data_IF_703973542192
#
_entry.id   IF_703973542192
#
_cell.length_a   1.000
_cell.length_b   1.000
_cell.length_c   1.000
_cell.angle_alpha   90.00
_cell.angle_beta   90.00
_cell.angle_gamma   90.00
#
_symmetry.space_group_name_H-M   'P 1'
#
loop_
_entity.id
_entity.type
_entity.pdbx_description
1 polymer ?
#
# COMPACT_ATOMS: atom_id res chain seq x y z
N UNK A 1 -9.55 27.02 5.39
CA UNK A 1 -8.82 26.88 4.64
C UNK A 1 -6.98 26.13 5.20
N UNK A 2 -6.65 26.79 5.81
CA UNK A 2 -5.42 26.41 6.69
C UNK A 2 -5.64 25.01 7.09
N UNK A 3 -6.29 24.67 8.17
CA UNK A 3 -6.48 23.62 8.37
C UNK A 3 -5.95 22.15 7.79
N UNK A 4 -7.04 22.49 6.37
CA UNK A 4 -6.88 21.48 5.33
C UNK A 4 -5.53 21.12 4.81
N UNK A 5 -4.93 21.81 4.78
CA UNK A 5 -2.92 22.09 4.03
C UNK A 5 -2.40 21.55 5.17
N UNK A 6 -2.56 21.90 6.43
CA UNK A 6 -1.78 21.47 7.45
C UNK A 6 -1.70 19.63 7.50
N UNK A 7 -2.77 19.63 7.32
CA UNK A 7 -3.70 18.15 7.74
C UNK A 7 -2.99 17.11 6.14
N UNK A 8 -3.00 17.29 5.33
CA UNK A 8 -2.74 17.16 3.85
C UNK A 8 -0.59 16.68 3.90
N UNK A 9 0.04 17.70 4.26
CA UNK A 9 1.46 17.74 4.79
C UNK A 9 1.90 16.52 6.00
N UNK A 10 0.66 16.54 6.95
CA UNK A 10 1.23 15.85 7.68
C UNK A 10 1.01 14.18 7.58
N UNK A 11 0.04 14.01 6.48
CA UNK A 11 -0.42 12.71 6.04
C UNK A 11 0.48 12.18 4.79
N UNK A 12 0.89 13.09 4.23
CA UNK A 12 2.52 13.08 3.31
C UNK A 12 3.93 12.39 4.41
N UNK A 13 4.07 13.27 5.38
CA UNK A 13 4.97 12.59 6.36
C UNK A 13 4.68 11.30 6.88
N UNK A 14 3.46 11.21 7.24
CA UNK A 14 3.26 10.01 7.99
C UNK A 14 3.52 8.60 6.97
N UNK A 15 2.94 9.03 5.40
CA UNK A 15 3.46 7.75 4.32
C UNK A 15 4.61 7.68 4.09
N UNK A 16 5.62 8.55 3.95
CA UNK A 16 7.29 8.70 4.23
C UNK A 16 8.06 7.80 5.21
N UNK A 17 7.20 8.48 6.36
CA UNK A 17 7.88 7.49 7.64
C UNK A 17 7.21 6.31 7.86
N UNK A 18 6.17 5.42 7.24
CA UNK A 18 5.70 4.13 7.10
C UNK A 18 6.17 3.86 5.50
N UNK A 19 6.87 4.48 4.54
CA UNK A 19 7.73 3.53 3.64
C UNK A 19 9.35 3.27 4.09
N UNK A 20 9.43 4.05 5.17
CA UNK A 20 11.17 4.28 6.16
C UNK A 20 11.02 3.19 6.72
N UNK A 21 9.78 2.59 7.36
CA UNK A 21 9.66 1.42 8.24
C UNK A 21 9.84 0.02 7.86
N UNK A 22 9.63 0.35 6.43
CA UNK A 22 9.50 -0.57 5.18
C UNK A 22 11.34 -1.65 5.49
N UNK A 23 12.44 -0.67 5.98
CA UNK A 23 13.46 -0.91 5.75
C UNK A 23 13.56 -1.64 6.84
N UNK A 24 12.86 -1.85 7.84
CA UNK A 24 13.29 -2.64 8.99
C UNK A 24 12.88 -4.24 8.88
N UNK A 25 13.48 -5.28 8.41
CA UNK A 25 13.51 -6.24 7.72
C UNK A 25 13.95 -7.19 8.86
N UNK A 26 12.80 -7.59 9.33
CA UNK A 26 12.69 -8.54 10.22
C UNK A 26 12.91 -9.73 10.07
N UNK A 27 13.77 -10.34 10.23
CA UNK A 27 14.30 -11.60 10.05
C UNK A 27 13.93 -12.60 10.77
N UNK A 28 13.00 -13.41 10.77
CA UNK A 28 12.32 -14.19 11.60
C UNK A 28 12.78 -15.39 10.64
N UNK A 29 13.39 -16.34 11.32
CA UNK A 29 13.79 -17.92 10.18
C UNK A 29 14.64 -18.03 9.16
N UNK A 30 16.04 -17.59 9.25
CA UNK A 30 16.51 -18.27 8.33
C UNK A 30 16.25 -17.49 6.67
N UNK A 31 16.21 -16.24 6.16
CA UNK A 31 16.56 -15.69 5.16
C UNK A 31 14.63 -15.28 5.11
N UNK A 32 13.66 -15.45 5.65
CA UNK A 32 12.47 -14.85 5.48
C UNK A 32 12.37 -13.78 5.94
N UNK A 33 12.21 -12.50 4.96
CA UNK A 33 12.03 -11.44 5.10
C UNK A 33 10.48 -10.83 5.10
N UNK A 34 9.57 -11.19 6.17
CA UNK A 34 8.35 -10.81 7.14
C UNK A 34 8.29 -9.43 7.30
N UNK A 35 8.33 -8.86 6.41
CA UNK A 35 7.69 -7.38 6.47
C UNK A 35 6.21 -6.80 5.67
N UNK A 36 5.21 -6.09 6.39
CA UNK A 36 4.07 -6.34 5.79
C UNK A 36 4.10 -4.80 4.97
N UNK A 37 3.77 -4.57 3.91
CA UNK A 37 3.29 -3.83 2.89
C UNK A 37 3.13 -2.29 3.24
N UNK A 38 3.03 -1.49 3.91
CA UNK A 38 2.81 -0.69 5.02
C UNK A 38 2.61 0.86 4.35
N UNK A 39 3.65 0.48 3.46
CA UNK A 39 3.24 1.80 1.84
C UNK A 39 2.00 1.47 1.29
N UNK A 40 1.94 0.67 0.90
CA UNK A 40 0.92 -0.12 0.06
C UNK A 40 -0.85 0.04 1.31
N UNK A 41 -0.24 0.07 2.45
CA UNK A 41 -1.73 -0.11 3.20
C UNK A 41 -1.97 1.62 3.37
N UNK A 42 -0.86 2.87 3.23
CA UNK A 42 -1.38 3.76 3.75
C UNK A 42 -1.57 4.72 2.27
N UNK A 43 -0.90 3.77 0.94
CA UNK A 43 -1.10 4.40 -0.27
C UNK A 43 -3.16 4.22 -0.59
N UNK A 44 -3.38 2.96 -0.14
CA UNK A 44 -4.83 2.02 -0.56
C UNK A 44 -5.62 2.94 0.31
N UNK A 45 -6.00 3.02 1.61
CA UNK A 45 -6.35 4.17 2.26
C UNK A 45 -6.94 5.23 1.62
N UNK A 46 -5.80 6.51 1.35
CA UNK A 46 -5.98 7.61 1.14
C UNK A 46 -6.41 7.82 0.04
N UNK A 47 -6.08 6.76 -0.62
CA UNK A 47 -5.99 7.48 -2.35
C UNK A 47 -7.72 6.57 -2.46
N UNK A 48 -8.33 5.43 -1.91
CA UNK A 48 -9.35 5.10 -2.41
C UNK A 48 -10.11 5.06 -0.95
N UNK A 49 -10.16 4.88 -0.29
CA UNK A 49 -11.09 4.71 1.00
C UNK A 49 -11.16 6.87 1.16
N UNK A 50 -10.72 7.22 1.04
CA UNK A 50 -10.32 8.99 1.59
C UNK A 50 -10.10 9.39 0.57
N UNK A 51 -11.09 10.18 -0.49
CA UNK A 51 -11.15 10.89 -1.48
C UNK A 51 -9.50 11.86 -1.95
N UNK A 52 -8.92 11.16 -2.38
CA UNK A 52 -7.56 12.01 -3.33
C UNK A 52 -6.61 12.87 -2.14
N UNK A 53 -6.27 12.36 -1.02
CA UNK A 53 -5.57 13.04 -0.56
C UNK A 53 -4.19 13.01 -0.91
N UNK A 54 -3.75 12.05 -1.94
CA UNK A 54 -2.47 12.19 -2.33
C UNK A 54 -2.34 12.08 -4.03
N UNK A 55 -1.63 12.84 -4.46
CA UNK A 55 -1.69 13.01 -6.01
C UNK A 55 -0.65 12.12 -6.25
N UNK A 56 -0.98 12.03 -7.67
CA UNK A 56 -0.48 10.61 -8.54
C UNK A 56 1.43 11.09 -8.57
N UNK A 57 1.90 12.01 -8.75
CA UNK A 57 3.03 12.34 -8.57
C UNK A 57 3.96 12.10 -7.42
N UNK A 58 2.98 12.32 -6.10
CA UNK A 58 3.04 11.78 -4.78
C UNK A 58 3.45 10.04 -4.51
N UNK A 59 2.72 9.35 -5.30
CA UNK A 59 2.39 8.00 -5.15
C UNK A 59 3.63 7.51 -6.37
N UNK A 60 3.79 8.44 -6.88
CA UNK A 60 5.02 8.00 -8.18
C UNK A 60 6.22 7.65 -7.39
N UNK A 61 6.58 9.23 -6.46
CA UNK A 61 7.63 9.45 -5.76
C UNK A 61 7.78 8.45 -4.20
N UNK A 62 6.93 7.97 -4.19
CA UNK A 62 6.80 6.83 -2.95
C UNK A 62 6.82 5.76 -3.25
N UNK A 63 6.62 4.99 -4.71
CA UNK A 63 6.97 4.02 -5.41
C UNK A 63 8.60 3.64 -5.48
N UNK A 64 8.99 4.56 -6.12
CA UNK A 64 10.57 4.83 -6.51
C UNK A 64 10.97 4.87 -5.29
N UNK A 65 10.89 5.72 -4.05
CA UNK A 65 11.66 5.62 -2.66
C UNK A 65 11.15 4.41 -2.43
N UNK A 66 10.09 3.37 -2.21
CA UNK A 66 10.22 1.89 -1.95
C UNK A 66 10.90 1.12 -2.60
N UNK A 67 11.05 1.21 -3.90
CA UNK A 67 12.05 -0.04 -4.76
C UNK A 67 13.37 0.32 -4.22
N UNK A 68 13.73 1.71 -4.03
CA UNK A 68 15.25 1.92 -3.59
C UNK A 68 15.84 1.05 -2.23
N UNK A 69 14.37 1.17 -1.08
CA UNK A 69 14.52 0.74 -0.06
C UNK A 69 14.71 -0.74 -0.15
N UNK A 70 14.01 -1.61 -0.66
CA UNK A 70 13.96 -2.93 -1.22
C UNK A 70 14.67 -3.47 -1.93
N UNK A 71 15.53 -2.60 -2.17
CA UNK A 71 17.06 -2.83 -3.22
C UNK A 71 16.36 -3.66 -5.09
N UNK A 72 15.09 -3.39 -5.28
CA UNK A 72 14.35 -3.64 -6.62
C UNK A 72 14.36 -2.59 -7.40
N UNK A 73 14.76 -3.35 -8.95
CA UNK A 73 14.60 -1.93 -9.88
C UNK A 73 13.27 -1.06 -10.06
N UNK A 74 14.24 0.12 -9.48
CA UNK A 74 13.01 1.50 -9.48
C UNK A 74 12.82 1.84 -10.80
N UNK A 75 11.16 1.98 -10.27
CA UNK A 75 9.87 2.56 -10.96
C UNK A 75 8.73 0.95 -11.17
N UNK A 76 8.86 0.15 -10.67
CA UNK A 76 8.12 -1.20 -11.02
C UNK A 76 7.24 -0.97 -9.88
N UNK A 77 7.42 -0.99 -8.67
CA UNK A 77 6.10 -0.28 -8.04
C UNK A 77 5.37 0.79 -7.85
N UNK A 78 5.99 1.97 -8.43
CA UNK A 78 5.37 3.17 -8.75
C UNK A 78 4.92 2.92 -10.02
N UNK A 79 5.09 2.14 -11.03
CA UNK A 79 4.32 1.98 -12.39
C UNK A 79 3.28 1.00 -11.65
N UNK A 80 3.33 -0.42 -11.06
CA UNK A 80 1.97 -0.83 -10.46
C UNK A 80 0.82 0.06 -9.51
N UNK A 81 1.27 0.53 -8.35
CA UNK A 81 0.78 1.35 -7.78
C UNK A 81 -0.32 2.22 -8.86
N UNK A 82 0.40 3.22 -9.58
CA UNK A 82 -0.73 4.41 -10.36
C UNK A 82 -1.35 3.28 -11.06
N UNK A 83 -1.19 2.17 -11.89
CA UNK A 83 -1.74 1.03 -12.67
C UNK A 83 -2.87 0.92 -11.72
N UNK A 84 -2.85 0.13 -10.67
CA UNK A 84 -3.77 -0.05 -9.77
C UNK A 84 -4.72 0.70 -9.44
N UNK A 85 -4.10 1.83 -8.59
CA UNK A 85 -5.06 2.83 -7.93
C UNK A 85 -5.92 3.30 -9.48
N UNK A 86 -5.66 3.51 -10.40
CA UNK A 86 -6.52 4.14 -11.57
C UNK A 86 -7.60 3.24 -11.52
N UNK A 87 -7.01 1.94 -11.87
CA UNK A 87 -7.73 0.70 -11.90
C UNK A 87 -9.03 0.52 -10.79
N UNK A 88 -8.74 0.67 -10.04
CA UNK A 88 -9.93 0.31 -9.00
C UNK A 88 -10.82 2.26 -8.69
N UNK A 89 -9.85 2.87 -8.82
CA UNK A 89 -11.11 4.45 -8.92
C UNK A 89 -12.19 3.61 -10.09
N UNK A 90 -11.79 3.61 -11.64
CA UNK A 90 -12.13 3.19 -12.31
C UNK A 90 -13.38 2.26 -12.35
N UNK A 91 -13.27 1.27 -11.24
CA UNK A 91 -14.38 -0.05 -11.14
C UNK A 91 -14.76 0.69 -9.95
N UNK A 92 -14.82 1.36 -9.30
CA UNK A 92 -15.01 1.25 -7.67
C UNK A 92 -15.67 2.49 -7.66
N UNK A 93 -15.67 3.53 -8.76
CA UNK A 93 -16.07 4.94 -8.74
C UNK A 93 -17.84 5.10 -9.03
N UNK A 94 -18.66 5.47 -8.01
CA UNK A 94 -18.45 6.59 -6.96
C UNK A 94 -18.90 6.05 -5.65
N UNK A 95 -18.58 5.13 -4.97
CA UNK A 95 -19.17 5.14 -3.95
C UNK A 95 -18.51 5.86 -2.58
N UNK A 96 -18.85 7.45 -2.55
CA UNK A 96 -18.34 8.42 -1.24
C UNK A 96 -18.84 8.11 -0.39
N UNK A 97 -19.18 6.43 0.44
CA UNK A 97 -19.02 6.03 1.82
C UNK A 97 -18.76 5.17 1.83
N UNK A 98 -17.10 4.55 1.93
CA UNK A 98 -16.19 3.37 2.53
C UNK A 98 -16.18 3.39 3.72
N UNK A 99 -17.32 4.15 4.32
CA UNK A 99 -17.26 3.50 5.94
C UNK A 99 -17.53 2.25 6.42
N UNK A 100 -17.83 1.35 5.73
CA UNK A 100 -17.90 0.48 5.99
C UNK A 100 -16.64 -1.00 5.78
N UNK A 101 -16.66 -1.01 7.06
CA UNK A 101 -14.83 -1.36 7.95
C UNK A 101 -14.82 -2.67 6.77
N UNK A 102 -15.79 -3.61 6.70
CA UNK A 102 -16.02 -4.81 5.89
C UNK A 102 -15.96 -4.67 4.40
N UNK A 103 -16.20 -3.77 3.52
CA UNK A 103 -15.98 -3.30 2.41
C UNK A 103 -14.57 -2.45 2.04
N UNK A 104 -14.06 -1.88 2.87
CA UNK A 104 -12.96 -1.31 2.88
C UNK A 104 -12.09 -2.88 3.19
N UNK A 105 -12.03 -3.74 3.88
CA UNK A 105 -11.09 -4.42 3.58
C UNK A 105 -11.14 -5.70 2.61
N UNK A 106 -12.18 -5.95 2.05
CA UNK A 106 -12.34 -6.52 0.96
C UNK A 106 -11.67 -6.27 -0.39
N UNK A 107 -11.82 -4.96 -0.59
CA UNK A 107 -11.25 -4.00 -1.37
C UNK A 107 -9.78 -3.82 -1.18
N UNK A 108 -9.15 -4.07 -0.23
CA UNK A 108 -7.55 -4.16 0.25
C UNK A 108 -6.99 -5.48 -0.17
N UNK A 109 -8.22 -6.19 0.02
CA UNK A 109 -7.12 -7.83 0.09
C UNK A 109 -7.53 -7.77 -1.74
N UNK A 110 -8.26 -7.48 -2.57
CA UNK A 110 -8.15 -7.38 -3.65
C UNK A 110 -7.62 -6.43 -4.38
N UNK A 111 -7.17 -5.56 -3.99
CA UNK A 111 -5.80 -4.73 -4.22
C UNK A 111 -4.43 -5.06 -4.25
N UNK A 112 -4.25 -5.87 -2.79
CA UNK A 112 -3.08 -6.50 -2.27
C UNK A 112 -2.73 -7.83 -3.26
N UNK A 113 -3.64 -8.71 -3.57
CA UNK A 113 -3.66 -10.01 -4.32
C UNK A 113 -3.09 -9.51 -5.52
N UNK A 114 -3.72 -8.94 -6.54
CA UNK A 114 -3.42 -8.13 -7.71
C UNK A 114 -1.84 -7.66 -7.42
N UNK A 115 -1.75 -6.71 -6.72
CA UNK A 115 -0.36 -6.02 -6.79
C UNK A 115 1.01 -7.35 -6.27
N UNK A 116 0.40 -8.11 -5.85
CA UNK A 116 1.73 -9.05 -5.28
C UNK A 116 1.73 -9.49 -6.56
N UNK A 117 0.84 -10.73 -7.27
CA UNK A 117 0.37 -11.41 -8.31
C UNK A 117 1.51 -10.85 -9.46
N UNK A 118 1.11 -9.65 -9.46
CA UNK A 118 1.79 -8.05 -10.54
C UNK A 118 2.86 -8.35 -10.66
N UNK A 119 3.60 -7.70 -9.34
CA UNK A 119 5.23 -7.35 -8.60
C UNK A 119 6.22 -9.06 -8.84
N UNK A 120 5.34 -9.42 -8.18
CA UNK A 120 6.29 -11.24 -8.18
C UNK A 120 6.47 -11.46 -9.54
N UNK A 121 5.50 -11.55 -10.58
CA UNK A 121 5.32 -11.64 -11.91
C UNK A 121 6.55 -11.14 -13.00
N UNK A 122 6.44 -9.72 -12.22
CA UNK A 122 7.54 -8.83 -13.20
C UNK A 122 8.84 -9.02 -12.57
N UNK A 123 8.79 -9.32 -11.32
CA UNK A 123 9.95 -9.53 -10.73
C UNK A 123 10.63 -10.87 -10.98
N UNK A 124 9.58 -12.18 -11.15
CA UNK A 124 10.59 -13.17 -11.88
C UNK A 124 10.42 -13.41 -12.98
N UNK A 125 10.17 -12.49 -14.14
CA UNK A 125 10.56 -12.34 -15.45
C UNK A 125 11.94 -11.39 -15.78
N UNK A 126 12.22 -10.49 -14.90
CA UNK A 126 13.33 -9.92 -14.80
C UNK A 126 14.79 -10.55 -14.34
N UNK A 127 14.41 -11.15 -13.16
CA UNK A 127 15.46 -11.91 -12.31
C UNK A 127 15.35 -13.39 -12.53
N UNK A 128 14.73 -14.06 -13.50
CA UNK A 128 14.77 -15.16 -14.02
C UNK A 128 14.44 -16.13 -12.78
N UNK A 129 14.26 -15.70 -11.27
CA UNK A 129 14.24 -16.41 -10.47
C UNK A 129 12.47 -16.48 -10.09
N UNK A 130 12.07 -17.74 -9.48
CA UNK A 130 10.77 -18.28 -9.28
C UNK A 130 10.97 -18.02 -7.86
N UNK A 131 9.99 -16.86 -7.38
CA UNK A 131 9.77 -16.59 -6.05
C UNK A 131 8.84 -18.04 -5.43
N UNK A 132 9.38 -17.99 -4.22
CA UNK A 132 8.00 -19.38 -3.55
C UNK A 132 7.19 -18.62 -3.10
N UNK A 133 5.83 -19.21 -3.43
CA UNK A 133 4.72 -18.77 -2.93
C UNK A 133 4.32 -18.65 -1.97
N UNK A 134 5.14 -19.62 -0.99
CA UNK A 134 4.92 -19.66 0.38
C UNK A 134 5.22 -18.13 1.01
N UNK A 135 6.51 -17.52 0.61
CA UNK A 135 6.88 -15.96 1.10
C UNK A 135 5.57 -14.95 0.66
N UNK A 136 4.99 -15.35 -0.65
CA UNK A 136 4.09 -14.28 -0.96
C UNK A 136 2.85 -14.29 -0.08
N UNK A 137 2.46 -15.81 0.54
CA UNK A 137 1.13 -16.02 1.30
C UNK A 137 1.26 -15.19 2.35
N UNK A 138 2.63 -15.42 3.05
CA UNK A 138 2.77 -14.99 4.35
C UNK A 138 2.79 -13.34 4.59
N UNK A 139 3.64 -12.92 3.58
CA UNK A 139 3.48 -11.03 3.09
C UNK A 139 1.87 -10.92 3.11
N UNK A 140 0.84 -11.81 2.10
CA UNK A 140 0.08 -11.27 1.89
C UNK A 140 -1.04 -11.33 3.36
N UNK A 141 -1.13 -12.29 4.35
CA UNK A 141 -1.69 -12.49 5.16
C UNK A 141 -1.24 -11.94 6.47
N UNK A 142 -0.35 -11.37 6.56
CA UNK A 142 0.44 -10.38 7.85
C UNK A 142 0.17 -9.00 7.54
N UNK A 143 -0.37 -8.93 5.86
CA UNK A 143 -0.36 -7.52 5.67
C UNK A 143 -2.05 -7.42 5.77
N UNK A 144 -2.84 -7.83 5.69
CA UNK A 144 -4.18 -8.02 5.74
C UNK A 144 -4.36 -7.80 7.22
N UNK A 145 -3.46 -8.43 8.33
CA UNK A 145 -3.82 -8.67 9.51
C UNK A 145 -3.90 -7.08 10.04
N UNK A 146 -2.38 -6.39 9.44
CA UNK A 146 -1.83 -5.40 10.22
C UNK A 146 -2.93 -4.35 9.76
N UNK A 147 -3.68 -4.22 8.21
CA UNK A 147 -4.08 -3.13 7.69
C UNK A 147 -5.16 -3.31 8.72
N UNK A 148 -6.27 -4.56 9.05
CA UNK A 148 -7.37 -4.26 9.59
C UNK A 148 -7.29 -3.67 10.95
N UNK A 149 -5.99 -3.85 11.51
CA UNK A 149 -6.13 -2.69 12.44
C UNK A 149 -5.86 -1.33 12.27
N UNK A 150 -4.99 -0.93 10.85
CA UNK A 150 -4.32 0.29 11.03
C UNK A 150 -5.88 0.97 10.34
N UNK A 151 -6.72 0.30 9.69
CA UNK A 151 -7.94 0.64 9.11
C UNK A 151 -9.04 1.23 10.09
N UNK A 152 -9.04 0.44 10.81
CA UNK A 152 -9.88 0.48 12.49
C UNK A 152 -9.43 1.82 12.77
N UNK A 153 -8.26 2.03 13.47
CA UNK A 153 -7.94 3.27 13.91
C UNK A 153 -8.43 4.69 12.69
N UNK A 154 -7.56 4.24 11.35
CA UNK A 154 -8.29 5.83 10.79
C UNK A 154 -9.51 5.80 10.75
N UNK A 155 -10.27 4.74 10.76
CA UNK A 155 -11.81 5.41 10.44
C UNK A 155 -11.83 5.35 11.83
N UNK A 156 -11.90 5.22 12.91
CA UNK A 156 -12.25 6.12 13.98
C UNK A 156 -11.77 7.56 13.94
N UNK A 157 -10.66 7.87 13.69
CA UNK A 157 -10.23 8.96 13.50
C UNK A 157 -11.18 10.07 12.52
N UNK A 158 -11.70 9.58 11.62
CA UNK A 158 -12.57 10.44 10.72
C UNK A 158 -13.98 10.34 10.88
N UNK A 159 -14.58 9.70 11.83
CA UNK A 159 -15.55 9.76 12.52
C UNK A 159 -15.81 10.91 13.51
N UNK A 160 -14.62 10.87 13.80
CA UNK A 160 -14.68 12.30 14.75
C UNK A 160 -14.48 13.75 14.36
N UNK A 161 -14.43 13.83 12.74
CA UNK A 161 -14.61 15.28 12.03
C UNK A 161 -15.88 15.35 11.59
#
# INVERSE_FOLDING_TARGET
MQKSIYKNIYLKILAIFFTMLNIANIYIFDNIRLFPNLDIMIIFFFTICKIRVFPIWFIFILGIWSDALNGINIGISSLLYIILIKLFIFFNYPEKNINDFGKNIILFVLFLSILLILKTGFLSIYTGKIYYLYHILIEFFISIGIYAILSSILLKYNREE
#
